data_IF_215122545415
#
_entry.id   IF_215122545415
#
_cell.length_a   1.000
_cell.length_b   1.000
_cell.length_c   1.000
_cell.angle_alpha   90.00
_cell.angle_beta   90.00
_cell.angle_gamma   90.00
#
_symmetry.space_group_name_H-M   'P 1'
#
loop_
_entity.id
_entity.type
_entity.pdbx_description
1 polymer ?
#
# COMPACT_ATOMS: atom_id res chain seq x y z
N UNK A 1 -1.84 -18.32 -3.33
CA UNK A 1 -1.45 -17.37 -3.60
C UNK A 1 -2.46 -16.59 -3.29
N UNK A 2 -2.84 -16.04 -1.92
CA UNK A 2 -3.73 -14.47 -1.97
C UNK A 2 -3.16 -13.30 -2.75
N UNK A 3 -4.17 -12.54 -2.85
CA UNK A 3 -4.14 -10.88 -3.32
C UNK A 3 -5.43 -10.20 -3.03
N UNK A 4 -4.86 -9.53 -2.02
CA UNK A 4 -5.25 -8.27 -1.50
C UNK A 4 -5.86 -6.92 -1.90
N UNK A 5 -6.68 -6.73 -2.81
CA UNK A 5 -6.75 -5.18 -3.74
C UNK A 5 -7.39 -4.28 -2.65
N UNK A 6 -7.11 -3.09 -2.12
CA UNK A 6 -6.91 -1.74 -0.92
C UNK A 6 -7.20 -0.85 -1.84
N UNK A 7 -7.58 -0.86 -3.27
CA UNK A 7 -7.58 0.48 -3.75
C UNK A 7 -9.18 1.23 -3.18
N UNK A 8 -8.76 2.36 -2.85
CA UNK A 8 -10.16 3.62 -3.40
C UNK A 8 -11.19 3.21 -1.86
N UNK A 9 -10.91 2.95 -0.87
CA UNK A 9 -11.21 3.01 0.60
C UNK A 9 -10.64 3.51 1.49
N UNK A 10 -10.39 4.97 1.90
CA UNK A 10 -9.93 5.31 2.90
C UNK A 10 -10.80 5.13 4.51
N UNK A 11 -12.11 4.16 3.85
CA UNK A 11 -12.91 3.76 5.16
C UNK A 11 -12.85 2.58 6.01
N UNK A 12 -12.09 1.56 4.80
CA UNK A 12 -11.02 0.72 5.99
C UNK A 12 -9.36 0.58 6.10
N UNK A 13 -9.06 1.76 6.54
CA UNK A 13 -7.59 1.78 6.78
C UNK A 13 -7.13 0.61 7.95
N UNK A 14 -8.26 0.51 8.96
CA UNK A 14 -8.06 -0.18 10.09
C UNK A 14 -7.41 -1.52 9.52
N UNK A 15 -8.50 -2.47 8.28
CA UNK A 15 -8.82 -3.70 7.91
C UNK A 15 -7.03 -3.50 7.01
N UNK A 16 -6.69 -2.68 6.30
CA UNK A 16 -5.30 -2.50 5.47
C UNK A 16 -4.43 -2.70 6.75
N UNK A 17 -4.34 -2.22 7.63
CA UNK A 17 -2.79 -2.31 8.53
C UNK A 17 -2.58 -3.79 8.53
N UNK A 18 -3.95 -4.47 9.07
CA UNK A 18 -3.78 -6.10 8.96
C UNK A 18 -3.13 -6.40 8.03
N UNK A 19 -3.90 -6.70 7.00
CA UNK A 19 -2.77 -6.98 5.10
C UNK A 19 -1.51 -6.68 5.37
N UNK A 20 -0.95 -5.41 5.67
CA UNK A 20 0.56 -5.08 5.78
C UNK A 20 1.42 -6.03 6.91
N UNK A 21 1.12 -6.68 8.08
CA UNK A 21 1.38 -7.41 8.76
C UNK A 21 1.50 -8.81 8.31
N UNK A 22 1.05 -9.23 7.12
CA UNK A 22 1.07 -10.59 6.75
C UNK A 22 1.72 -10.86 5.43
N UNK A 23 1.45 -9.68 5.21
CA UNK A 23 1.98 -9.15 3.44
C UNK A 23 3.63 -10.08 2.61
N UNK A 24 3.81 -10.35 2.00
CA UNK A 24 5.34 -11.11 1.86
C UNK A 24 5.46 -9.59 0.64
N UNK A 25 4.96 -9.16 0.15
CA UNK A 25 5.08 -8.26 -0.70
C UNK A 25 3.84 -7.19 -1.06
N UNK A 26 4.45 -6.30 -1.68
CA UNK A 26 3.05 -4.93 -1.16
C UNK A 26 3.73 -3.71 -2.82
N UNK A 27 2.27 -3.89 -3.26
CA UNK A 27 2.33 -3.11 -4.93
C UNK A 27 1.87 -2.23 -4.92
N UNK A 28 2.10 -0.41 -5.17
CA UNK A 28 1.78 0.39 -4.72
C UNK A 28 1.25 0.93 -6.73
N UNK A 29 0.63 1.57 -6.26
CA UNK A 29 -0.04 1.71 -8.26
C UNK A 29 -0.10 3.18 -7.91
N UNK A 30 0.15 3.88 -9.08
CA UNK A 30 -0.22 5.11 -9.17
C UNK A 30 -0.54 5.75 -11.00
N UNK A 31 -1.50 6.44 -11.35
CA UNK A 31 -1.34 7.07 -12.10
C UNK A 31 -0.77 7.71 -12.98
N UNK A 32 0.13 7.64 -13.68
CA UNK A 32 1.31 8.51 -14.85
C UNK A 32 0.42 9.40 -15.27
N UNK A 33 -0.55 9.59 -15.75
CA UNK A 33 -1.74 10.68 -16.34
C UNK A 33 -2.34 11.58 -14.75
N UNK A 34 -2.19 11.38 -14.04
CA UNK A 34 -3.04 11.86 -12.54
C UNK A 34 -2.24 12.28 -11.37
N UNK A 35 -1.38 13.47 -11.72
CA UNK A 35 0.11 13.58 -10.64
C UNK A 35 -0.80 13.74 -9.34
N UNK A 36 -1.85 13.79 -8.60
CA UNK A 36 -2.61 14.03 -7.27
C UNK A 36 -2.36 12.14 -7.07
N UNK A 37 -2.90 11.29 -7.65
CA UNK A 37 -2.13 10.06 -6.80
C UNK A 37 -0.47 9.53 -6.73
N UNK A 38 0.20 9.89 -7.08
CA UNK A 38 1.58 10.08 -7.23
C UNK A 38 1.67 10.97 -5.94
N UNK A 39 1.36 11.98 -5.74
CA UNK A 39 1.43 12.51 -4.43
C UNK A 39 1.00 11.69 -3.37
N UNK A 40 -0.16 11.09 -3.24
CA UNK A 40 -0.48 10.10 -2.33
C UNK A 40 0.82 9.27 -1.65
N UNK A 41 1.46 9.02 -2.39
CA UNK A 41 2.49 7.56 -2.49
C UNK A 41 3.45 7.99 -1.23
N UNK A 42 4.14 9.02 -1.27
CA UNK A 42 4.58 9.57 0.59
C UNK A 42 3.58 8.87 1.54
N UNK A 43 2.46 9.06 1.76
CA UNK A 43 1.41 9.01 2.53
C UNK A 43 1.56 7.29 3.00
N UNK A 44 1.12 6.43 1.57
CA UNK A 44 1.04 4.90 1.66
C UNK A 44 2.39 4.04 2.07
N UNK A 45 3.43 4.92 1.31
CA UNK A 45 4.97 4.44 2.19
C UNK A 45 5.18 4.74 3.76
N UNK A 46 4.60 5.58 4.41
CA UNK A 46 4.59 5.66 5.59
C UNK A 46 3.89 4.66 6.60
N UNK A 47 2.69 4.57 6.13
CA UNK A 47 1.73 3.77 5.98
C UNK A 47 2.56 1.80 6.60
N UNK A 48 3.00 1.44 5.35
CA UNK A 48 4.21 0.68 4.90
C UNK A 48 5.14 0.28 6.34
N UNK A 49 6.44 1.55 5.93
CA UNK A 49 6.85 1.46 6.86
C UNK A 49 6.39 1.50 8.29
N UNK A 50 5.34 1.64 9.25
CA UNK A 50 4.51 1.74 10.09
C UNK A 50 4.14 0.28 10.70
N UNK A 51 3.38 -0.70 9.54
CA UNK A 51 2.65 -1.41 9.61
C UNK A 51 2.93 -3.02 9.47
N UNK A 52 4.29 -2.37 8.28
CA UNK A 52 4.19 -3.78 7.23
C UNK A 52 6.16 -4.80 8.00
N UNK A 53 6.39 -5.45 7.91
CA UNK A 53 7.70 -6.25 8.52
C UNK A 53 8.59 -5.44 7.22
N UNK A 54 9.71 -5.33 8.10
CA UNK A 54 11.16 -4.86 7.45
C UNK A 54 11.76 -5.68 5.86
N UNK A 55 10.80 -6.77 5.90
CA UNK A 55 11.61 -7.86 5.06
C UNK A 55 10.35 -7.58 3.82
N UNK A 56 9.28 -6.92 3.94
CA UNK A 56 8.77 -6.94 3.29
C UNK A 56 9.03 -6.59 1.50
N UNK A 57 8.35 -6.79 0.43
CA UNK A 57 9.33 -6.64 -0.65
C UNK A 57 8.29 -5.67 -1.08
N UNK A 58 8.77 -4.31 -1.62
CA UNK A 58 8.18 -3.19 -2.24
C UNK A 58 8.21 -3.23 -3.88
N UNK A 59 7.10 -2.96 -4.72
CA UNK A 59 7.35 -2.88 -5.76
C UNK A 59 6.24 -1.48 -5.76
N UNK A 60 7.00 -0.55 -6.92
CA UNK A 60 5.92 0.69 -7.38
C UNK A 60 5.64 0.53 -9.15
N UNK A 61 4.40 0.82 -9.11
CA UNK A 61 3.60 0.28 -10.94
C UNK A 61 3.08 1.90 -11.28
#
# INVERSE_FOLDING_TARGET
MQIWDTAGQERFRSITQSYYRSAHALILVYDISCQPTFDCLPDWLREIEEYASNKVLRILV
#
